data_IF_753234970000
#
_entry.id   IF_753234970000
#
_cell.length_a   1.000
_cell.length_b   1.000
_cell.length_c   1.000
_cell.angle_alpha   90.00
_cell.angle_beta   90.00
_cell.angle_gamma   90.00
#
_symmetry.space_group_name_H-M   'P 1'
#
loop_
_entity.id
_entity.type
_entity.pdbx_description
1 polymer ?
#
# COMPACT_ATOMS: atom_id res chain seq x y z
N UNK A 1 22.09 2.52 -2.41
CA UNK A 1 21.73 1.49 -1.30
C UNK A 1 21.01 0.55 -1.62
N UNK A 2 21.67 -0.72 -1.73
CA UNK A 2 20.75 -2.23 -1.95
C UNK A 2 19.79 -2.35 -0.92
N UNK A 3 18.77 -1.98 -0.43
CA UNK A 3 18.18 -2.68 -0.39
C UNK A 3 17.92 -4.63 -0.43
N UNK A 4 18.43 -5.03 0.50
CA UNK A 4 18.96 -6.81 0.14
C UNK A 4 17.58 -7.52 0.67
N UNK A 5 16.63 -6.91 1.78
CA UNK A 5 15.83 -7.52 2.22
C UNK A 5 14.43 -7.26 1.76
N UNK A 6 13.75 -7.98 0.96
CA UNK A 6 12.55 -8.08 0.97
C UNK A 6 11.44 -8.64 1.70
N UNK A 7 10.95 -7.50 2.82
CA UNK A 7 9.56 -8.43 3.50
C UNK A 7 9.13 -8.77 2.85
N UNK A 8 8.36 -10.18 3.16
CA UNK A 8 7.16 -10.78 3.07
C UNK A 8 6.46 -10.89 4.01
N UNK A 9 5.03 -10.42 3.92
CA UNK A 9 3.95 -10.40 5.02
C UNK A 9 3.47 -12.03 4.37
N UNK A 10 3.83 -13.02 5.01
CA UNK A 10 3.59 -14.57 4.66
C UNK A 10 2.76 -15.22 5.36
N UNK A 11 1.48 -15.71 4.98
CA UNK A 11 0.01 -16.29 5.81
C UNK A 11 0.02 -17.68 5.03
N UNK A 12 -0.16 -18.37 5.98
CA UNK A 12 0.12 -19.57 5.91
C UNK A 12 -1.36 -20.60 5.71
N UNK A 13 -2.40 -20.66 4.91
CA UNK A 13 -2.96 -21.53 4.71
C UNK A 13 -3.44 -22.88 4.95
N UNK A 14 -4.33 -23.32 6.14
CA UNK A 14 -4.29 -24.71 5.95
C UNK A 14 -4.13 -25.44 4.40
N UNK A 15 -4.08 -26.86 4.68
CA UNK A 15 -3.63 -27.63 3.22
C UNK A 15 -5.19 -27.96 2.98
N UNK A 16 -5.54 -27.45 1.26
CA UNK A 16 -6.72 -27.94 1.05
C UNK A 16 -6.71 -29.24 -0.03
N UNK A 17 -7.84 -30.15 0.51
CA UNK A 17 -7.49 -31.35 -0.36
C UNK A 17 -9.06 -31.44 -1.15
N UNK A 18 -9.29 -31.66 -2.72
CA UNK A 18 -10.31 -31.88 -3.20
C UNK A 18 -11.29 -32.90 -2.95
N UNK A 19 -12.59 -32.82 -2.70
CA UNK A 19 -13.78 -33.35 -2.80
C UNK A 19 -13.53 -34.49 -3.60
N UNK A 20 -14.31 -35.60 -3.21
CA UNK A 20 -14.70 -36.26 -4.22
C UNK A 20 -15.76 -36.26 -5.21
N UNK A 21 -16.64 -35.43 -5.06
CA UNK A 21 -17.39 -35.33 -5.75
C UNK A 21 -17.24 -34.07 -6.46
N UNK A 22 -16.28 -33.48 -6.22
CA UNK A 22 -15.92 -31.74 -6.79
C UNK A 22 -15.40 -32.14 -8.30
N UNK A 23 -15.32 -31.51 -9.26
CA UNK A 23 -14.56 -31.43 -10.60
C UNK A 23 -13.31 -30.00 -10.32
N UNK A 24 -11.97 -30.56 -11.13
CA UNK A 24 -10.99 -29.33 -11.13
C UNK A 24 -11.15 -28.06 -10.87
N UNK A 25 -11.89 -27.64 -11.75
CA UNK A 25 -12.14 -26.06 -11.67
C UNK A 25 -12.92 -25.83 -10.41
N UNK A 26 -13.83 -25.94 -9.81
CA UNK A 26 -14.54 -25.79 -8.68
C UNK A 26 -13.90 -26.20 -7.43
N UNK A 27 -12.21 -27.11 -7.50
CA UNK A 27 -11.59 -27.38 -6.26
C UNK A 27 -10.86 -26.21 -6.22
N UNK A 28 -10.33 -25.85 -7.77
CA UNK A 28 -9.56 -24.81 -8.00
C UNK A 28 -10.12 -23.28 -7.56
N UNK A 29 -11.67 -22.75 -7.58
CA UNK A 29 -12.52 -21.52 -7.31
C UNK A 29 -12.32 -21.89 -5.93
N UNK A 30 -12.62 -23.38 -5.39
CA UNK A 30 -12.96 -23.07 -3.74
C UNK A 30 -11.34 -22.42 -2.94
N UNK A 31 -10.37 -22.95 -3.29
CA UNK A 31 -8.83 -22.74 -2.86
C UNK A 31 -8.56 -21.33 -3.36
N UNK A 32 -8.98 -20.76 -4.75
CA UNK A 32 -8.66 -19.50 -4.37
C UNK A 32 -9.69 -18.34 -3.84
N UNK A 33 -11.01 -19.34 -3.88
CA UNK A 33 -11.72 -18.28 -2.48
C UNK A 33 -11.51 -18.17 -1.24
N UNK A 34 -10.87 -19.13 -0.82
CA UNK A 34 -10.52 -19.33 0.43
C UNK A 34 -8.70 -18.28 0.84
N UNK A 35 -8.39 -18.31 -0.46
CA UNK A 35 -7.02 -17.41 -0.40
C UNK A 35 -7.47 -16.34 -0.28
N UNK A 36 -8.18 -15.44 -1.40
CA UNK A 36 -9.31 -14.21 -1.20
C UNK A 36 -9.49 -13.46 -0.04
N UNK A 37 -10.69 -14.46 0.86
CA UNK A 37 -10.99 -14.31 1.96
C UNK A 37 -10.29 -14.29 3.16
N UNK A 38 -8.45 -14.93 3.28
CA UNK A 38 -7.42 -14.49 3.58
C UNK A 38 -6.77 -13.62 3.40
N UNK A 39 -6.73 -12.80 2.60
CA UNK A 39 -6.17 -11.07 2.11
C UNK A 39 -7.49 -10.09 2.07
N UNK A 40 -8.36 -10.66 2.05
CA UNK A 40 -9.42 -9.38 2.00
C UNK A 40 -9.65 -9.03 0.62
N UNK A 41 -9.35 -9.82 -0.16
CA UNK A 41 -10.11 -9.34 -1.80
C UNK A 41 -10.93 -10.44 -2.53
N UNK A 42 -11.81 -9.34 -3.03
CA UNK A 42 -13.24 -10.33 -3.76
C UNK A 42 -12.43 -11.43 -4.86
N UNK A 43 -13.04 -12.75 -4.94
CA UNK A 43 -12.75 -13.94 -5.24
C UNK A 43 -13.39 -13.44 -6.48
N UNK A 44 -12.56 -13.40 -7.44
CA UNK A 44 -12.98 -13.55 -8.97
C UNK A 44 -13.45 -14.85 -9.51
N UNK A 45 -13.77 -14.55 -10.74
CA UNK A 45 -14.20 -16.34 -11.72
C UNK A 45 -13.36 -16.94 -11.70
N UNK A 46 -13.45 -18.51 -11.81
CA UNK A 46 -11.85 -18.90 -11.91
C UNK A 46 -12.22 -19.62 -13.78
N UNK A 47 -11.69 -19.26 -14.42
CA UNK A 47 -11.76 -20.27 -15.22
C UNK A 47 -10.60 -20.01 -15.66
N UNK A 48 -9.26 -20.25 -15.41
CA UNK A 48 -8.00 -20.44 -16.32
C UNK A 48 -7.66 -19.54 -17.06
N UNK A 49 -8.29 -18.41 -17.87
CA UNK A 49 -7.54 -17.71 -18.75
C UNK A 49 -7.11 -16.52 -18.07
N UNK A 50 -6.72 -16.65 -16.63
CA UNK A 50 -5.65 -15.65 -16.20
C UNK A 50 -4.38 -15.96 -16.33
N UNK A 51 -4.22 -17.69 -16.27
CA UNK A 51 -3.10 -18.36 -16.34
C UNK A 51 -2.34 -18.31 -18.10
N UNK A 52 -3.43 -18.38 -19.00
CA UNK A 52 -3.00 -18.76 -20.69
C UNK A 52 -3.46 -17.53 -21.39
N UNK A 53 -4.04 -16.59 -21.01
CA UNK A 53 -4.21 -15.51 -21.67
C UNK A 53 -3.72 -13.96 -21.11
N UNK A 54 -2.38 -13.68 -22.24
CA UNK A 54 -1.63 -12.59 -21.83
C UNK A 54 -2.51 -11.24 -21.71
N UNK A 55 -3.74 -11.00 -22.61
CA UNK A 55 -4.13 -9.67 -22.60
C UNK A 55 -5.44 -9.48 -21.41
N UNK A 56 -5.28 -10.96 -20.68
CA UNK A 56 -6.36 -10.81 -19.53
C UNK A 56 -5.30 -10.81 -18.71
N UNK A 57 -4.03 -10.95 -18.09
CA UNK A 57 -2.99 -10.39 -17.51
C UNK A 57 -2.89 -8.99 -16.95
N UNK A 58 -2.92 -8.54 -18.61
CA UNK A 58 -2.02 -7.35 -18.51
C UNK A 58 -3.33 -6.53 -18.37
N UNK A 59 -4.40 -6.89 -18.90
CA UNK A 59 -5.74 -5.57 -18.18
C UNK A 59 -5.78 -5.65 -16.65
N UNK A 60 -5.56 -7.22 -16.29
CA UNK A 60 -5.67 -7.07 -14.26
C UNK A 60 -4.51 -6.60 -13.63
N UNK A 61 -3.61 -6.66 -14.79
CA UNK A 61 -1.86 -5.71 -13.84
C UNK A 61 -2.06 -4.36 -14.17
N UNK A 62 -2.92 -3.39 -15.01
CA UNK A 62 -3.57 -2.77 -15.41
C UNK A 62 -4.72 -2.03 -14.32
N UNK A 63 -5.60 -2.73 -13.97
CA UNK A 63 -6.01 -2.30 -13.42
C UNK A 63 -5.91 -2.24 -11.71
N UNK A 64 -5.09 -3.57 -11.27
CA UNK A 64 -4.30 -3.13 -9.88
C UNK A 64 -3.31 -2.37 -9.86
N UNK A 65 -2.56 -1.96 -11.07
CA UNK A 65 -2.25 -0.46 -10.66
C UNK A 65 -2.75 0.51 -10.61
N UNK A 66 -3.90 0.70 -10.92
CA UNK A 66 -5.12 1.92 -11.09
C UNK A 66 -5.24 2.26 -9.41
N UNK A 67 -5.74 0.87 -8.94
CA UNK A 67 -6.48 0.78 -8.23
C UNK A 67 -5.25 1.03 -6.65
N UNK A 68 -4.22 0.63 -6.95
CA UNK A 68 -3.10 1.08 -5.84
C UNK A 68 -2.25 2.22 -6.18
N UNK A 69 -2.74 3.06 -7.24
CA UNK A 69 -2.62 4.35 -7.42
C UNK A 69 -3.58 5.43 -6.37
N UNK A 70 -4.71 4.95 -6.66
CA UNK A 70 -5.54 5.51 -5.85
C UNK A 70 -5.61 5.89 -4.60
N UNK A 71 -5.57 4.35 -3.51
CA UNK A 71 -5.25 4.47 -2.39
C UNK A 71 -3.83 4.70 -2.26
N UNK A 72 -2.50 4.97 -2.59
CA UNK A 72 -1.42 5.90 -2.42
C UNK A 72 -1.90 7.21 -2.40
N UNK A 73 -2.56 7.58 -3.38
CA UNK A 73 -3.24 9.03 -3.39
C UNK A 73 -4.04 9.75 -2.51
N UNK A 74 -4.84 8.56 -2.02
CA UNK A 74 -5.71 8.88 -0.56
C UNK A 74 -5.29 8.91 0.16
N UNK A 75 -3.89 8.23 0.44
CA UNK A 75 -3.10 8.02 1.47
C UNK A 75 -2.73 9.65 1.93
N UNK A 76 -1.74 9.85 0.83
CA UNK A 76 -0.89 11.28 0.79
C UNK A 76 -1.66 12.53 0.66
N UNK A 77 -2.99 12.45 0.60
CA UNK A 77 -3.89 13.56 0.22
C UNK A 77 -4.85 13.87 1.35
N UNK A 78 -5.17 12.65 2.05
CA UNK A 78 -5.97 12.69 3.68
C UNK A 78 -4.91 13.01 4.71
N UNK A 79 -3.51 12.80 4.82
CA UNK A 79 -2.71 13.10 5.73
C UNK A 79 -3.09 14.96 5.49
N UNK A 80 -3.09 15.99 4.80
CA UNK A 80 -3.35 17.47 4.78
C UNK A 80 -4.57 17.98 5.61
N UNK A 81 -5.75 17.10 6.15
CA UNK A 81 -6.67 18.09 6.87
C UNK A 81 -6.70 18.08 8.44
N UNK A 82 -5.57 17.99 8.58
CA UNK A 82 -5.37 18.08 10.57
C UNK A 82 -4.08 18.59 11.25
N UNK A 83 -3.92 19.51 10.15
CA UNK A 83 -2.58 20.47 10.90
C UNK A 83 -2.68 21.48 9.95
N UNK A 84 -3.75 22.38 10.02
CA UNK A 84 -3.68 24.21 10.11
C UNK A 84 -5.65 24.91 10.26
N UNK A 85 -5.06 24.60 11.78
CA UNK A 85 -6.48 25.97 12.21
C UNK A 85 -5.99 25.97 13.73
N UNK A 86 -5.05 26.34 14.18
CA UNK A 86 -4.61 26.92 15.79
C UNK A 86 -3.63 27.62 15.17
N UNK A 87 -3.02 28.45 15.03
CA UNK A 87 -1.06 29.31 15.50
C UNK A 87 -1.76 30.60 14.55
N UNK A 88 -2.27 31.21 14.43
CA UNK A 88 -2.60 32.56 14.71
C UNK A 88 -1.31 33.50 14.92
N UNK A 89 -0.70 34.28 13.92
CA UNK A 89 0.22 35.28 14.21
C UNK A 89 1.48 35.48 15.39
N UNK A 90 2.05 35.03 15.32
CA UNK A 90 3.42 36.19 15.55
C UNK A 90 5.20 35.20 15.19
N UNK A 91 5.52 36.01 14.65
CA UNK A 91 6.78 37.71 14.41
C UNK A 91 7.00 37.86 13.79
N UNK A 92 6.82 39.41 13.34
CA UNK A 92 7.49 40.14 12.48
C UNK A 92 9.34 41.00 12.96
N UNK A 93 9.66 39.78 12.45
CA UNK A 93 11.19 41.05 12.59
C UNK A 93 10.99 42.41 11.75
N UNK A 94 11.66 43.29 11.95
CA UNK A 94 13.41 43.53 12.36
C UNK A 94 14.08 44.27 12.90
N UNK A 95 15.24 45.26 12.98
CA UNK A 95 16.49 44.87 12.92
C UNK A 95 17.78 44.70 13.67
N UNK A 96 18.71 44.44 13.12
CA UNK A 96 19.71 44.80 13.27
C UNK A 96 20.67 45.80 13.37
N UNK A 97 21.33 45.88 14.77
CA UNK A 97 22.24 46.90 14.75
C UNK A 97 23.51 46.21 15.77
N UNK A 98 25.22 46.72 15.04
CA UNK A 98 26.26 46.09 15.11
C UNK A 98 27.07 46.24 16.21
N UNK A 99 28.09 45.92 17.03
CA UNK A 99 29.38 45.71 17.79
C UNK A 99 29.64 46.62 19.07
N UNK A 100 29.91 46.18 20.00
CA UNK A 100 31.14 46.59 20.29
C UNK A 100 31.72 45.33 21.73
N UNK A 101 32.85 45.15 21.70
CA UNK A 101 33.61 44.49 22.63
C UNK A 101 33.66 45.38 23.74
N UNK A 102 33.94 45.10 25.27
CA UNK A 102 35.82 43.72 25.32
C UNK A 102 35.41 42.85 26.18
N UNK A 103 36.47 41.92 26.43
CA UNK A 103 37.29 41.24 27.31
C UNK A 103 37.71 41.94 28.53
N UNK A 104 37.33 41.01 29.64
CA UNK A 104 37.89 41.31 31.25
C UNK A 104 38.17 39.35 31.46
N UNK A 105 39.06 39.37 32.04
CA UNK A 105 40.20 38.18 32.30
C UNK A 105 39.50 37.73 33.33
N UNK A 106 39.43 36.24 33.95
CA UNK A 106 40.08 35.64 35.60
C UNK A 106 40.67 34.50 35.26
#
# INVERSE_FOLDING_TARGET
MSSWAIYYDVTYLPAMTKLPQETKPEFAARTQAAICEAVGVPAGEFDGSLWYSKSVQESLLTSQREICAKALLSYYFGEKETEDDASILNQSSPPHVQDDRPTVIS
#
